data_IF_092435819449
#
_entry.id   IF_092435819449
#
_cell.length_a   1.000
_cell.length_b   1.000
_cell.length_c   1.000
_cell.angle_alpha   90.00
_cell.angle_beta   90.00
_cell.angle_gamma   90.00
#
_symmetry.space_group_name_H-M   'P 1'
#
loop_
_entity.id
_entity.type
_entity.pdbx_description
1 polymer ?
#
# COMPACT_ATOMS: atom_id res chain seq x y z
N UNK A 1 -45.51 14.34 10.51
CA UNK A 1 -44.25 14.06 9.45
C UNK A 1 -43.22 14.87 9.44
N UNK A 2 -41.76 13.91 9.92
CA UNK A 2 -40.37 14.77 9.45
C UNK A 2 -40.40 15.65 7.98
N UNK A 3 -40.18 16.16 7.67
CA UNK A 3 -39.68 17.11 6.18
C UNK A 3 -38.69 16.79 6.50
N UNK A 4 -38.35 16.01 4.62
CA UNK A 4 -36.86 15.39 4.14
C UNK A 4 -36.29 16.40 3.67
N UNK A 5 -34.93 16.81 4.18
CA UNK A 5 -34.16 17.61 3.93
C UNK A 5 -33.56 17.44 2.14
N UNK A 6 -33.69 17.38 1.68
CA UNK A 6 -32.96 17.53 -0.24
C UNK A 6 -31.78 18.01 -0.05
N UNK A 7 -30.61 16.90 0.60
CA UNK A 7 -28.95 17.06 0.52
C UNK A 7 -28.38 16.89 -1.02
N UNK A 8 -28.26 18.16 -1.71
CA UNK A 8 -27.31 18.05 -2.91
C UNK A 8 -25.44 17.40 -2.53
N UNK A 9 -25.53 16.13 -3.04
CA UNK A 9 -23.75 15.49 -2.94
C UNK A 9 -23.62 15.98 -3.66
N UNK A 10 -22.28 16.89 -3.29
CA UNK A 10 -21.10 17.29 -4.16
C UNK A 10 -19.99 16.48 -4.46
N UNK A 11 -19.34 15.16 -5.62
CA UNK A 11 -18.61 14.29 -5.48
C UNK A 11 -17.06 15.62 -5.82
N UNK A 12 -16.39 15.70 -4.64
CA UNK A 12 -15.13 15.96 -4.97
C UNK A 12 -14.20 14.86 -6.11
N UNK A 13 -13.56 15.36 -6.84
CA UNK A 13 -12.35 14.88 -7.90
C UNK A 13 -11.06 15.01 -7.73
N UNK A 14 -10.16 14.46 -7.10
CA UNK A 14 -8.91 14.67 -6.30
C UNK A 14 -8.10 13.60 -8.05
N UNK A 15 -7.25 14.27 -8.32
CA UNK A 15 -6.40 13.65 -9.32
C UNK A 15 -5.69 12.16 -9.04
N UNK A 16 -5.17 11.56 -9.94
CA UNK A 16 -4.67 10.18 -9.36
C UNK A 16 -2.94 10.86 -8.47
N UNK A 17 -2.68 10.23 -7.67
CA UNK A 17 -1.31 10.03 -7.14
C UNK A 17 -0.06 9.33 -8.49
N UNK A 18 1.10 10.01 -8.15
CA UNK A 18 1.73 9.22 -8.99
C UNK A 18 2.48 7.91 -9.25
N UNK A 19 1.92 7.67 -8.14
CA UNK A 19 2.74 6.07 -7.86
C UNK A 19 1.19 5.57 -8.77
N UNK A 20 -0.36 5.94 -8.62
CA UNK A 20 -1.30 5.22 -9.12
C UNK A 20 -1.15 5.91 -10.77
N UNK A 21 -0.64 6.99 -11.37
CA UNK A 21 -0.41 7.37 -12.70
C UNK A 21 0.81 6.08 -13.24
N UNK A 22 1.67 6.03 -12.40
CA UNK A 22 2.91 4.83 -13.13
C UNK A 22 2.48 3.59 -12.91
N UNK A 23 1.27 3.19 -12.14
CA UNK A 23 0.75 1.72 -12.39
C UNK A 23 -0.17 1.60 -13.20
N UNK A 24 -1.12 2.63 -13.56
CA UNK A 24 -1.95 2.70 -14.55
C UNK A 24 -1.29 2.73 -15.73
N UNK A 25 0.25 3.58 -16.15
CA UNK A 25 0.48 3.79 -17.70
C UNK A 25 1.25 2.44 -17.99
N UNK A 26 1.66 1.55 -16.45
CA UNK A 26 2.55 0.57 -16.93
C UNK A 26 1.25 -0.96 -17.77
N UNK A 27 0.02 -0.87 -17.62
CA UNK A 27 -0.87 -1.48 -18.39
C UNK A 27 -1.09 -0.78 -19.86
N UNK A 28 -0.58 -0.19 -20.13
CA UNK A 28 -0.88 1.09 -21.42
C UNK A 28 0.25 0.49 -22.29
N UNK A 29 1.73 0.61 -21.77
CA UNK A 29 2.76 0.79 -22.80
C UNK A 29 4.33 -0.12 -21.54
N UNK A 30 4.87 -0.86 -22.14
CA UNK A 30 6.13 -1.61 -21.78
C UNK A 30 7.13 -0.53 -22.23
N UNK A 31 7.49 0.68 -22.88
CA UNK A 31 7.69 1.43 -23.06
C UNK A 31 8.68 2.19 -21.54
N UNK A 32 9.51 2.79 -21.44
CA UNK A 32 10.26 3.61 -19.98
C UNK A 32 9.69 5.55 -20.03
N UNK A 33 10.18 5.71 -21.59
CA UNK A 33 9.81 6.99 -21.61
C UNK A 33 8.18 7.50 -21.91
N UNK A 34 7.82 6.10 -22.91
CA UNK A 34 6.10 6.61 -22.99
C UNK A 34 5.59 6.14 -21.66
N UNK A 35 6.00 5.70 -20.94
CA UNK A 35 5.01 5.64 -19.67
C UNK A 35 5.22 6.39 -18.78
N UNK A 36 6.39 6.83 -18.00
CA UNK A 36 6.94 8.27 -17.44
C UNK A 36 5.78 9.83 -18.33
N UNK A 37 5.67 9.55 -19.47
CA UNK A 37 4.78 10.58 -20.13
C UNK A 37 3.02 10.68 -19.90
N UNK A 38 2.70 9.61 -19.80
CA UNK A 38 1.41 9.52 -19.94
C UNK A 38 1.59 9.24 -18.17
N UNK A 39 2.00 8.52 -17.63
CA UNK A 39 2.11 8.76 -15.75
C UNK A 39 2.22 10.51 -15.55
N UNK A 40 2.28 11.43 -16.28
CA UNK A 40 2.86 12.73 -16.15
C UNK A 40 1.14 13.59 -16.66
N UNK A 41 0.81 12.76 -17.53
CA UNK A 41 -0.25 13.76 -17.98
C UNK A 41 -1.68 13.11 -17.30
N UNK A 42 -1.61 11.63 -16.61
CA UNK A 42 -2.55 11.49 -15.30
C UNK A 42 -2.60 12.26 -14.57
N UNK A 43 -1.22 12.44 -13.99
CA UNK A 43 -1.32 13.00 -12.65
C UNK A 43 -1.00 14.86 -12.36
N UNK A 44 -0.96 15.52 -13.41
CA UNK A 44 -0.52 16.43 -13.82
C UNK A 44 0.80 17.65 -13.45
N UNK A 45 1.50 16.42 -12.98
CA UNK A 45 2.50 16.93 -13.00
C UNK A 45 4.16 17.18 -13.85
N UNK A 46 5.26 17.32 -13.64
CA UNK A 46 6.22 17.50 -14.94
C UNK A 46 6.43 16.10 -14.98
N UNK A 47 7.19 15.84 -16.27
CA UNK A 47 7.80 14.48 -16.56
C UNK A 47 9.20 14.61 -15.32
N UNK A 48 9.94 15.24 -15.04
CA UNK A 48 11.01 15.47 -14.22
C UNK A 48 10.40 14.61 -12.85
N UNK A 49 9.40 15.07 -12.53
CA UNK A 49 9.02 14.54 -10.78
C UNK A 49 9.02 13.30 -10.90
N UNK A 50 7.91 13.32 -12.04
CA UNK A 50 7.03 11.77 -12.18
C UNK A 50 8.16 10.75 -12.28
N UNK A 51 9.66 10.92 -13.20
CA UNK A 51 10.81 10.36 -13.52
C UNK A 51 11.25 10.12 -11.68
N UNK A 52 11.24 11.43 -11.13
CA UNK A 52 12.39 11.02 -9.74
C UNK A 52 11.76 9.80 -8.44
N UNK A 53 10.06 10.39 -9.46
CA UNK A 53 9.45 9.09 -8.43
C UNK A 53 9.56 8.01 -8.64
N UNK A 54 9.42 7.65 -9.82
CA UNK A 54 9.65 6.21 -10.16
C UNK A 54 11.08 6.08 -10.16
N UNK A 55 11.93 6.54 -10.12
CA UNK A 55 13.42 5.60 -9.54
C UNK A 55 13.40 5.63 -8.04
N UNK A 56 12.94 6.68 -7.17
CA UNK A 56 12.32 6.67 -5.82
C UNK A 56 11.78 4.98 -5.38
N UNK A 57 10.21 4.81 -6.30
CA UNK A 57 10.41 3.47 -6.57
C UNK A 57 10.84 2.15 -6.66
N UNK A 58 11.92 2.33 -7.92
CA UNK A 58 12.42 1.50 -8.11
C UNK A 58 13.80 0.94 -6.79
N UNK A 59 14.02 2.14 -6.54
CA UNK A 59 15.01 1.71 -5.82
C UNK A 59 14.28 0.87 -4.57
N UNK A 60 13.49 1.51 -3.81
CA UNK A 60 12.18 0.78 -2.98
C UNK A 60 11.74 -0.69 -2.72
N UNK A 61 11.85 -1.05 -4.41
CA UNK A 61 11.83 -2.25 -4.50
C UNK A 61 12.88 -2.94 -4.49
N UNK A 62 14.04 -2.39 -4.85
CA UNK A 62 15.33 -3.34 -4.91
C UNK A 62 15.89 -3.47 -3.68
N UNK A 63 15.42 -2.85 -2.50
CA UNK A 63 15.56 -2.79 -1.17
C UNK A 63 14.95 -3.75 -0.92
N UNK A 64 13.56 -4.28 -0.96
CA UNK A 64 12.70 -5.16 -0.47
C UNK A 64 12.95 -6.32 -0.99
N UNK A 65 13.69 -6.73 -2.13
CA UNK A 65 14.35 -7.83 -2.81
C UNK A 65 15.22 -8.30 -1.71
N UNK A 66 15.68 -7.71 -1.54
CA UNK A 66 17.35 -7.92 -0.52
C UNK A 66 16.79 -8.97 0.76
N UNK A 67 15.48 -8.38 1.44
CA UNK A 67 15.16 -9.17 2.23
C UNK A 67 14.29 -10.40 2.19
N UNK A 68 15.47 -11.33 0.96
CA UNK A 68 15.32 -12.23 0.74
C UNK A 68 15.41 -13.58 2.03
N UNK A 69 14.40 -13.61 2.68
CA UNK A 69 14.51 -14.89 3.53
C UNK A 69 15.39 -16.29 3.75
N UNK A 70 16.38 -16.04 4.43
CA UNK A 70 17.68 -16.66 4.71
C UNK A 70 16.68 -17.83 5.64
N UNK A 71 15.63 -18.75 4.40
CA UNK A 71 14.87 -19.94 5.20
C UNK A 71 16.17 -21.16 4.75
N UNK A 72 16.95 -21.18 5.72
CA UNK A 72 18.00 -22.19 6.15
C UNK A 72 17.74 -23.70 6.11
N UNK A 73 16.33 -24.33 4.80
CA UNK A 73 15.63 -25.21 4.94
C UNK A 73 15.54 -25.64 3.53
N UNK A 74 16.92 -27.09 3.30
CA UNK A 74 16.80 -27.59 2.05
C UNK A 74 16.05 -28.77 1.85
N UNK A 75 14.71 -28.06 1.09
CA UNK A 75 13.64 -28.90 0.62
C UNK A 75 12.64 -28.38 -0.35
N UNK A 76 13.12 -28.59 -1.58
CA UNK A 76 11.50 -28.87 -2.83
C UNK A 76 10.62 -28.98 -2.24
N UNK A 77 9.67 -27.98 -2.15
CA UNK A 77 7.96 -28.34 -1.98
C UNK A 77 7.77 -27.48 -0.81
N UNK A 78 7.88 -26.68 0.17
CA UNK A 78 7.75 -25.73 1.32
C UNK A 78 6.85 -24.34 0.44
N UNK A 79 5.67 -24.39 1.29
CA UNK A 79 4.78 -23.42 1.07
C UNK A 79 5.06 -22.67 2.77
N UNK A 80 6.04 -21.44 2.34
CA UNK A 80 6.01 -20.58 3.56
C UNK A 80 4.62 -19.64 4.35
N UNK A 81 4.11 -20.92 5.33
CA UNK A 81 3.17 -19.87 6.04
C UNK A 81 2.92 -18.67 6.95
N UNK A 82 2.82 -17.70 6.31
CA UNK A 82 2.55 -16.63 7.37
C UNK A 82 1.31 -16.66 8.45
N UNK A 83 1.47 -16.93 9.71
CA UNK A 83 0.74 -16.45 10.72
C UNK A 83 1.06 -15.35 11.80
N UNK A 84 0.16 -14.36 11.68
CA UNK A 84 -0.08 -13.49 12.58
C UNK A 84 -0.95 -13.83 13.58
N UNK A 85 -0.02 -13.93 14.95
CA UNK A 85 -0.78 -14.72 15.69
C UNK A 85 -1.39 -13.34 16.67
N UNK A 86 -2.06 -13.17 16.95
CA UNK A 86 -2.91 -12.33 17.71
C UNK A 86 -2.82 -12.23 19.26
N UNK A 87 -2.20 -12.00 20.32
CA UNK A 87 -1.86 -12.14 21.49
C UNK A 87 -3.17 -12.03 22.59
N UNK A 88 -3.48 -12.82 22.78
CA UNK A 88 -4.97 -12.41 23.73
C UNK A 88 -4.71 -12.50 25.27
N UNK A 89 -4.95 -11.22 25.41
CA UNK A 89 -4.99 -10.57 27.18
C UNK A 89 -5.30 -11.26 27.90
N UNK A 90 -4.46 -11.87 28.91
CA UNK A 90 -4.89 -12.83 29.74
C UNK A 90 -5.47 -11.64 30.91
N UNK A 91 -6.54 -11.60 31.26
CA UNK A 91 -7.01 -10.85 32.42
C UNK A 91 -7.11 -11.48 33.76
N UNK A 92 -5.87 -10.98 34.13
CA UNK A 92 -5.48 -11.30 35.40
C UNK A 92 -6.14 -10.98 36.78
N UNK A 93 -7.35 -11.37 37.32
CA UNK A 93 -8.10 -10.91 37.94
C UNK A 93 -7.23 -9.98 38.89
N UNK A 94 -7.48 -9.02 39.77
CA UNK A 94 -7.07 -8.82 40.87
C UNK A 94 -7.81 -9.60 42.28
N UNK A 95 -7.10 -10.34 42.84
CA UNK A 95 -7.17 -11.28 44.35
C UNK A 95 -7.55 -9.87 44.74
N UNK A 96 -9.23 -10.27 45.42
CA UNK A 96 -9.73 -9.27 46.46
C UNK A 96 -9.06 -9.67 47.62
N UNK A 97 -8.48 -8.22 48.33
CA UNK A 97 -8.17 -8.75 49.73
C UNK A 97 -8.76 -8.94 50.50
N UNK A 98 -8.69 -10.04 51.33
CA UNK A 98 -10.08 -9.94 52.35
C UNK A 98 -9.37 -9.58 53.43
N UNK A 99 -9.98 -8.18 54.22
CA UNK A 99 -9.93 -7.35 55.54
C UNK A 99 -10.42 -8.55 56.33
N UNK A 100 -9.52 -8.78 57.04
CA UNK A 100 -9.80 -8.80 58.96
C UNK A 100 -8.69 -7.90 59.80
#
# INVERSE_FOLDING_TARGET
MPAVKNVRYVTKRELPTVEDALYAAEGLTADFEERLQIAAELSGLSIDDVRAAAEAQAAEMAKKSTLRITSTIRSNTGSAVVVERRRTRSVTMPRSLTLA
#
